data_IF_144087317197
#
_entry.id   IF_144087317197
#
_cell.length_a   1.000
_cell.length_b   1.000
_cell.length_c   1.000
_cell.angle_alpha   90.00
_cell.angle_beta   90.00
_cell.angle_gamma   90.00
#
_symmetry.space_group_name_H-M   'P 1'
#
loop_
_entity.id
_entity.type
_entity.pdbx_description
1 polymer ?
#
# COMPACT_ATOMS: atom_id res chain seq x y z
N UNK A 1 2.02 -28.98 5.76
CA UNK A 1 2.48 -27.34 5.73
C UNK A 1 1.15 -26.34 5.31
N UNK A 2 0.61 -26.43 4.05
CA UNK A 2 -0.29 -25.34 3.97
C UNK A 2 -1.14 -25.25 4.91
N UNK A 3 -1.94 -26.49 5.56
CA UNK A 3 -2.07 -26.42 6.95
C UNK A 3 -2.39 -25.04 7.63
N UNK A 4 -0.41 -24.99 8.19
CA UNK A 4 -0.17 -24.71 9.31
C UNK A 4 -0.20 -22.93 8.95
N UNK A 5 0.21 -22.11 7.63
CA UNK A 5 -0.21 -21.32 6.90
C UNK A 5 -1.35 -21.28 6.92
N UNK A 6 -2.41 -21.71 6.74
CA UNK A 6 -4.02 -21.28 6.99
C UNK A 6 -4.49 -21.27 8.53
N UNK A 7 -3.88 -22.46 9.33
CA UNK A 7 -4.30 -22.51 10.52
C UNK A 7 -3.82 -20.81 11.07
N UNK A 8 -2.67 -20.55 11.21
CA UNK A 8 -2.34 -18.90 11.89
C UNK A 8 -2.87 -18.14 10.88
N UNK A 9 -3.45 -18.39 9.74
CA UNK A 9 -4.12 -17.06 9.27
C UNK A 9 -5.64 -17.38 9.87
N UNK A 10 -6.38 -18.38 9.33
CA UNK A 10 -7.17 -18.39 10.55
C UNK A 10 -7.44 -18.02 11.46
N UNK A 11 -6.29 -17.84 12.63
CA UNK A 11 -6.88 -17.65 13.87
C UNK A 11 -6.38 -15.63 14.35
N UNK A 12 -5.80 -15.28 13.01
CA UNK A 12 -5.86 -13.81 13.02
C UNK A 12 -7.81 -13.42 12.65
N UNK A 13 -8.40 -13.59 11.57
CA UNK A 13 -9.57 -13.78 10.81
C UNK A 13 -10.71 -14.20 11.87
N UNK A 14 -10.86 -15.35 12.77
CA UNK A 14 -12.18 -15.90 13.26
C UNK A 14 -11.66 -15.72 14.64
N UNK A 15 -10.53 -15.56 15.35
CA UNK A 15 -10.24 -14.84 17.01
C UNK A 15 -10.70 -16.77 17.87
N UNK A 16 -9.70 -16.52 18.89
CA UNK A 16 -10.15 -17.12 19.87
C UNK A 16 -11.15 -17.21 20.62
N UNK A 17 -12.32 -17.21 20.32
CA UNK A 17 -13.44 -17.48 21.22
C UNK A 17 -14.85 -16.96 20.80
N UNK A 18 -15.86 -18.03 21.29
CA UNK A 18 -17.26 -17.81 20.60
C UNK A 18 -17.92 -16.82 21.64
N UNK A 19 -17.93 -15.26 21.62
CA UNK A 19 -18.44 -14.30 21.92
C UNK A 19 -17.77 -12.92 21.83
N UNK A 20 -18.86 -11.80 21.10
CA UNK A 20 -18.56 -10.73 20.67
C UNK A 20 -17.72 -10.68 19.71
N UNK A 21 -18.57 -9.67 18.71
CA UNK A 21 -17.86 -8.90 17.73
C UNK A 21 -16.87 -8.48 17.65
N UNK A 22 -15.02 -8.57 18.38
CA UNK A 22 -14.35 -8.32 18.49
C UNK A 22 -13.89 -7.76 17.08
N UNK A 23 -14.12 -6.46 16.85
CA UNK A 23 -13.52 -5.58 15.52
C UNK A 23 -12.38 -5.58 15.58
N UNK A 24 -11.32 -6.51 14.69
CA UNK A 24 -10.16 -6.54 14.68
C UNK A 24 -9.29 -4.96 14.35
N UNK A 25 -8.30 -4.54 15.12
CA UNK A 25 -7.99 -3.54 15.70
C UNK A 25 -6.46 -3.29 14.58
N UNK A 26 -6.12 -2.01 13.96
CA UNK A 26 -5.01 -2.24 13.54
C UNK A 26 -3.70 -2.61 14.51
N UNK A 27 -3.88 -2.29 15.70
CA UNK A 27 -3.08 -2.71 16.39
C UNK A 27 -2.56 -4.77 16.33
N UNK A 28 -4.08 -5.27 16.13
CA UNK A 28 -4.04 -6.63 15.53
C UNK A 28 -3.36 -6.63 14.66
N UNK A 29 -3.68 -6.53 13.60
CA UNK A 29 -2.51 -6.57 11.58
C UNK A 29 -1.28 -6.19 11.89
N UNK A 30 -1.05 -4.88 12.92
CA UNK A 30 0.51 -4.66 13.06
C UNK A 30 0.76 -6.21 14.14
N UNK A 31 0.54 -6.30 14.48
CA UNK A 31 1.19 -7.62 15.51
C UNK A 31 1.06 -8.46 14.16
N UNK A 32 0.15 -9.27 13.32
CA UNK A 32 0.46 -10.04 12.65
C UNK A 32 1.56 -9.52 11.85
N UNK A 33 1.21 -8.46 10.90
CA UNK A 33 2.84 -7.60 10.20
C UNK A 33 3.97 -7.79 11.33
N UNK A 34 4.51 -7.60 11.92
CA UNK A 34 5.37 -7.79 13.47
C UNK A 34 6.02 -9.32 13.12
N UNK A 35 5.76 -9.91 12.88
CA UNK A 35 5.34 -11.66 13.49
C UNK A 35 5.95 -11.76 12.27
N UNK A 36 5.27 -12.20 10.89
CA UNK A 36 5.62 -12.15 9.28
C UNK A 36 6.87 -11.78 9.55
N UNK A 37 7.18 -10.31 9.65
CA UNK A 37 8.19 -9.48 9.26
C UNK A 37 9.33 -10.29 10.14
N UNK A 38 9.25 -10.31 11.26
CA UNK A 38 10.02 -11.10 12.09
C UNK A 38 10.86 -12.39 11.37
N UNK A 39 9.81 -13.66 10.90
CA UNK A 39 10.22 -14.73 10.62
C UNK A 39 11.21 -14.43 9.22
N UNK A 40 10.66 -13.12 8.15
CA UNK A 40 11.45 -13.20 6.97
C UNK A 40 12.54 -12.48 7.28
N UNK A 41 12.87 -11.21 8.18
CA UNK A 41 14.10 -11.03 9.05
C UNK A 41 15.14 -12.15 9.53
N UNK A 42 14.62 -13.14 9.61
CA UNK A 42 15.14 -14.34 10.44
C UNK A 42 15.93 -15.07 9.31
N UNK A 43 14.90 -15.96 8.50
CA UNK A 43 15.62 -16.21 7.05
C UNK A 43 16.22 -15.65 6.54
N UNK A 44 16.50 -14.30 6.35
CA UNK A 44 17.44 -13.49 5.41
C UNK A 44 19.03 -13.15 6.26
N UNK A 45 18.64 -12.98 7.55
CA UNK A 45 19.79 -12.71 8.39
C UNK A 45 20.09 -14.21 9.11
N UNK A 46 19.55 -14.85 9.94
CA UNK A 46 20.06 -15.48 10.81
C UNK A 46 19.93 -17.05 10.53
N UNK A 47 19.20 -16.88 9.62
CA UNK A 47 18.36 -18.46 9.09
C UNK A 47 19.61 -18.94 7.84
N UNK A 48 20.07 -17.40 7.18
CA UNK A 48 20.63 -17.28 5.54
C UNK A 48 20.69 -18.50 4.97
N UNK A 49 22.06 -19.31 5.53
CA UNK A 49 22.39 -20.50 4.62
C UNK A 49 21.58 -21.87 4.67
N UNK A 50 20.17 -21.69 5.60
CA UNK A 50 19.19 -22.76 5.33
C UNK A 50 18.30 -22.12 4.23
N UNK A 51 18.27 -20.88 4.42
CA UNK A 51 16.96 -20.33 3.52
C UNK A 51 18.08 -20.05 1.67
N UNK A 52 19.08 -19.91 2.06
CA UNK A 52 19.82 -20.23 0.61
C UNK A 52 19.39 -21.65 0.00
N UNK A 53 19.44 -22.48 1.12
CA UNK A 53 19.92 -23.76 0.60
C UNK A 53 18.53 -24.95 -0.02
N UNK A 54 17.46 -23.87 0.53
CA UNK A 54 16.19 -24.61 0.41
C UNK A 54 15.70 -24.10 -0.98
N UNK A 55 15.89 -22.66 -1.38
CA UNK A 55 16.05 -21.81 -2.66
C UNK A 55 16.69 -22.63 -4.17
N UNK A 56 16.28 -23.73 -4.09
CA UNK A 56 17.21 -24.61 -5.39
C UNK A 56 16.37 -24.24 -6.73
N UNK A 57 17.49 -23.50 -7.26
CA UNK A 57 16.78 -22.93 -8.64
C UNK A 57 16.72 -24.17 -9.12
N UNK A 58 16.59 -25.55 -9.47
CA UNK A 58 16.26 -27.08 -9.82
C UNK A 58 14.85 -27.17 -9.85
N UNK A 59 14.31 -26.79 -8.63
CA UNK A 59 12.91 -26.60 -8.29
C UNK A 59 12.02 -25.53 -9.32
N UNK A 60 11.09 -25.93 -8.69
CA UNK A 60 9.32 -25.36 -9.46
C UNK A 60 9.65 -24.05 -8.43
N UNK A 61 8.30 -22.72 -9.03
CA UNK A 61 8.68 -21.37 -8.45
C UNK A 61 8.75 -21.40 -7.07
N UNK A 62 9.47 -21.07 -6.29
CA UNK A 62 9.70 -21.28 -4.77
C UNK A 62 9.23 -19.65 -4.12
N UNK A 63 8.32 -19.39 -3.16
CA UNK A 63 8.33 -18.30 -2.25
C UNK A 63 8.59 -17.93 -1.30
N UNK A 64 8.92 -17.22 -0.43
CA UNK A 64 9.30 -17.23 0.65
C UNK A 64 8.10 -16.60 1.83
N UNK A 65 7.52 -17.34 3.21
CA UNK A 65 6.96 -17.06 2.98
C UNK A 65 7.13 -16.03 4.51
N UNK A 66 6.31 -15.29 5.05
CA UNK A 66 6.74 -15.36 6.70
C UNK A 66 5.49 -15.25 7.71
N UNK A 67 5.56 -16.35 8.76
CA UNK A 67 4.34 -16.47 9.71
C UNK A 67 3.92 -16.02 11.07
N UNK A 68 2.95 -15.42 11.50
CA UNK A 68 2.29 -14.32 12.77
C UNK A 68 2.76 -14.97 13.48
N UNK A 69 3.68 -16.50 13.67
CA UNK A 69 4.35 -16.78 15.01
C UNK A 69 5.84 -16.82 14.75
N UNK A 70 6.06 -15.76 13.99
CA UNK A 70 7.86 -15.55 13.88
C UNK A 70 8.67 -16.44 13.23
N UNK A 71 8.30 -17.41 12.34
CA UNK A 71 8.46 -18.51 11.89
C UNK A 71 8.45 -18.37 10.29
N UNK A 72 9.01 -18.98 9.62
CA UNK A 72 9.35 -18.58 8.26
C UNK A 72 9.11 -20.41 7.10
N UNK A 73 9.00 -20.34 6.28
CA UNK A 73 9.08 -21.07 4.92
C UNK A 73 9.42 -20.67 3.92
N UNK A 74 9.45 -21.60 3.00
CA UNK A 74 10.08 -22.00 1.68
C UNK A 74 9.45 -22.67 1.18
N UNK A 75 8.57 -22.69 0.61
CA UNK A 75 7.41 -23.59 -0.46
C UNK A 75 6.71 -22.77 -1.75
N UNK A 76 6.00 -23.94 -2.65
CA UNK A 76 4.92 -23.26 -3.72
C UNK A 76 4.20 -22.28 -3.20
N UNK A 77 3.72 -21.39 -3.99
CA UNK A 77 2.21 -20.75 -4.22
C UNK A 77 0.95 -21.80 -3.62
N UNK A 78 -0.49 -21.05 -3.47
CA UNK A 78 -1.29 -21.41 -3.07
C UNK A 78 -1.88 -22.26 -4.56
N UNK A 79 -1.99 -23.24 -3.93
CA UNK A 79 -2.55 -23.97 -5.23
C UNK A 79 -4.56 -23.55 -5.37
N UNK A 80 -4.71 -23.03 -4.47
CA UNK A 80 -6.44 -22.67 -4.30
C UNK A 80 -6.24 -21.36 -4.89
N UNK A 81 -7.87 -21.51 -6.16
CA UNK A 81 -7.97 -20.43 -6.03
C UNK A 81 -9.79 -19.47 -6.27
N UNK A 82 -9.78 -18.74 -5.73
CA UNK A 82 -8.27 -18.16 -5.78
C UNK A 82 -7.84 -17.63 -4.27
N UNK A 83 -6.43 -17.93 -3.98
CA UNK A 83 -6.13 -17.98 -2.84
C UNK A 83 -6.54 -16.89 -1.96
N UNK A 84 -6.40 -17.46 -0.67
CA UNK A 84 -7.11 -16.68 0.46
C UNK A 84 -6.05 -15.04 1.27
N UNK A 85 -4.96 -15.40 0.71
CA UNK A 85 -4.41 -13.85 0.85
C UNK A 85 -3.55 -13.47 -0.61
N UNK A 86 -3.24 -12.50 -0.34
CA UNK A 86 -1.76 -12.00 -1.36
C UNK A 86 -1.09 -13.11 -1.65
N UNK A 87 -0.22 -12.94 -2.55
CA UNK A 87 0.80 -14.32 -2.94
C UNK A 87 2.26 -13.22 -2.72
N UNK A 88 3.38 -14.30 -2.20
CA UNK A 88 4.66 -13.54 -2.50
C UNK A 88 5.14 -13.22 -3.70
N UNK A 89 6.38 -12.70 -4.02
CA UNK A 89 7.12 -12.90 -5.24
C UNK A 89 7.10 -14.79 -5.79
N UNK A 90 6.71 -14.87 -6.73
CA UNK A 90 7.19 -16.13 -6.75
C UNK A 90 7.96 -16.45 -7.75
N UNK A 91 8.79 -18.13 -8.32
CA UNK A 91 10.40 -17.95 -8.56
C UNK A 91 11.75 -17.07 -7.85
N UNK A 92 12.10 -16.89 -6.56
CA UNK A 92 13.17 -16.31 -6.00
C UNK A 92 14.01 -17.19 -5.86
N UNK A 93 14.04 -18.33 -6.32
CA UNK A 93 15.13 -19.59 -6.40
C UNK A 93 15.68 -19.13 -7.58
N UNK A 94 15.22 -19.13 -8.73
CA UNK A 94 15.61 -18.75 -9.91
C UNK A 94 17.02 -17.91 -10.33
N UNK A 95 16.74 -16.77 -9.45
CA UNK A 95 17.22 -15.79 -9.57
C UNK A 95 18.96 -15.62 -8.83
N UNK A 96 18.64 -16.73 -7.54
CA UNK A 96 19.98 -17.20 -6.75
C UNK A 96 21.02 -17.31 -7.14
N UNK A 97 21.41 -17.92 -8.00
CA UNK A 97 22.38 -18.51 -8.87
C UNK A 97 23.36 -17.54 -9.80
N UNK A 98 21.97 -16.32 -10.48
CA UNK A 98 22.59 -15.47 -11.34
C UNK A 98 23.10 -13.87 -10.99
N UNK A 99 23.58 -14.00 -9.76
CA UNK A 99 23.60 -13.28 -8.95
C UNK A 99 24.05 -12.92 -8.17
N UNK A 100 24.92 -11.90 -7.31
CA UNK A 100 25.63 -11.86 -5.94
C UNK A 100 24.83 -11.95 -4.68
N UNK A 101 24.74 -13.01 -4.06
CA UNK A 101 24.35 -13.27 -3.08
C UNK A 101 23.38 -12.35 -2.23
N UNK A 102 24.44 -11.29 -1.70
CA UNK A 102 23.80 -10.19 -1.43
C UNK A 102 22.79 -9.22 -2.27
N UNK A 103 22.70 -9.17 -3.28
CA UNK A 103 22.01 -8.57 -4.33
C UNK A 103 20.36 -8.90 -4.56
N UNK A 104 20.88 -10.82 -4.38
CA UNK A 104 19.74 -11.97 -4.13
C UNK A 104 18.45 -11.51 -3.36
N UNK A 105 19.77 -11.81 -1.95
CA UNK A 105 19.01 -11.35 -0.69
C UNK A 105 18.14 -10.33 -0.64
N UNK A 106 18.86 -8.90 -0.91
CA UNK A 106 18.39 -7.66 -1.65
C UNK A 106 17.27 -7.62 -2.15
N UNK A 107 17.12 -8.16 -3.27
CA UNK A 107 16.01 -8.53 -4.29
C UNK A 107 14.73 -9.27 -3.90
N UNK A 108 15.05 -10.23 -2.77
CA UNK A 108 14.26 -11.01 -1.78
C UNK A 108 13.32 -10.07 -0.76
N UNK A 109 14.50 -9.28 -0.01
CA UNK A 109 14.11 -8.70 1.00
C UNK A 109 12.88 -7.31 0.30
N UNK A 110 12.86 -6.82 -1.16
CA UNK A 110 12.18 -5.22 -1.44
C UNK A 110 11.11 -6.40 -1.55
N UNK A 111 10.70 -7.60 -2.48
CA UNK A 111 9.48 -8.23 -2.32
C UNK A 111 8.71 -8.68 -1.41
N UNK A 112 9.32 -9.11 -0.10
CA UNK A 112 9.18 -9.25 1.28
C UNK A 112 8.53 -8.21 1.88
N UNK A 113 9.02 -7.29 1.87
CA UNK A 113 8.33 -5.55 1.98
C UNK A 113 7.16 -5.29 1.55
N UNK A 114 6.63 -5.31 0.36
CA UNK A 114 5.79 -5.22 -0.68
C UNK A 114 4.59 -6.43 -0.27
N UNK A 115 5.09 -7.82 0.12
CA UNK A 115 4.11 -8.74 0.33
C UNK A 115 3.40 -8.53 1.95
N UNK A 116 4.61 -8.02 2.64
CA UNK A 116 4.12 -7.91 3.79
C UNK A 116 3.26 -6.67 3.76
N UNK A 117 3.09 -5.66 3.28
CA UNK A 117 2.34 -4.40 3.14
C UNK A 117 1.00 -4.96 2.75
N UNK A 118 0.79 -5.87 1.44
CA UNK A 118 -0.19 -5.75 0.71
C UNK A 118 -1.30 -7.45 1.53
N UNK A 119 -0.58 -8.00 2.41
CA UNK A 119 -1.07 -8.75 3.62
C UNK A 119 -1.65 -7.74 4.66
N UNK A 120 -1.29 -7.02 5.09
CA UNK A 120 -1.47 -6.44 6.45
C UNK A 120 -2.73 -5.24 5.61
N UNK A 121 -3.09 -4.69 4.23
CA UNK A 121 -4.29 -3.93 4.11
C UNK A 121 -5.00 -4.60 3.66
N UNK A 122 -4.44 -5.93 2.73
CA UNK A 122 -5.81 -7.01 2.63
C UNK A 122 -6.20 -7.26 3.95
N UNK A 123 -5.86 -7.56 5.03
CA UNK A 123 -6.36 -7.86 6.71
C UNK A 123 -7.16 -6.39 7.28
N UNK A 124 -6.88 -5.31 6.80
CA UNK A 124 -7.15 -3.65 7.24
C UNK A 124 -8.66 -3.51 5.99
N UNK A 125 -8.86 -4.21 4.91
CA UNK A 125 -10.48 -4.36 4.24
C UNK A 125 -11.09 -5.54 4.78
N UNK A 126 -10.73 -6.43 5.16
CA UNK A 126 -11.79 -7.38 5.41
C UNK A 126 -12.24 -7.58 6.71
N UNK A 127 -10.94 -6.15 7.52
CA UNK A 127 -11.93 -5.69 8.66
C UNK A 127 -12.45 -4.28 8.85
N UNK A 128 -12.90 -4.00 7.66
CA UNK A 128 -14.06 -2.84 7.39
C UNK A 128 -12.67 -1.69 7.97
N UNK A 129 -11.65 -1.29 7.90
CA UNK A 129 -11.04 0.04 8.36
C UNK A 129 -11.01 1.19 7.73
N UNK A 130 -11.62 2.16 8.86
CA UNK A 130 -11.60 3.55 8.20
C UNK A 130 -10.34 4.06 7.92
N UNK A 131 -10.66 4.94 6.75
CA UNK A 131 -9.48 5.74 6.85
C UNK A 131 -8.41 6.49 8.05
N UNK A 132 -8.70 6.38 8.94
CA UNK A 132 -7.91 6.80 9.86
C UNK A 132 -7.40 5.39 10.53
N UNK A 133 -7.87 4.10 10.97
CA UNK A 133 -7.38 3.16 11.18
C UNK A 133 -6.08 2.78 9.62
N UNK A 134 -6.98 2.59 8.57
CA UNK A 134 -5.71 2.72 7.53
C UNK A 134 -4.25 3.06 7.55
N UNK A 135 -4.59 4.99 8.20
CA UNK A 135 -3.30 5.78 8.34
C UNK A 135 -2.82 5.39 9.50
N UNK A 136 -3.07 5.00 10.50
CA UNK A 136 -2.86 4.19 11.82
C UNK A 136 -1.86 2.99 11.38
N UNK A 137 -2.53 2.37 11.20
CA UNK A 137 -1.23 0.77 10.60
C UNK A 137 -0.12 1.21 9.90
N UNK A 138 -1.03 2.08 9.09
CA UNK A 138 0.67 2.12 8.00
C UNK A 138 1.90 3.29 8.74
N UNK A 139 1.24 4.23 9.57
CA UNK A 139 2.59 4.55 10.71
C UNK A 139 3.23 3.97 11.49
N UNK A 140 2.06 2.79 12.21
CA UNK A 140 3.13 2.10 12.82
C UNK A 140 3.83 0.86 12.23
N UNK A 141 3.78 0.45 10.98
CA UNK A 141 4.61 -0.23 9.53
C UNK A 141 5.73 1.03 9.38
N UNK A 142 5.29 1.86 8.63
CA UNK A 142 6.41 2.78 8.30
C UNK A 142 7.48 3.43 9.72
N UNK A 143 7.35 3.11 10.87
CA UNK A 143 8.03 3.53 12.06
C UNK A 143 9.16 2.25 12.15
N UNK A 144 9.54 0.95 11.45
CA UNK A 144 9.74 0.05 11.83
C UNK A 144 11.03 0.00 10.10
N UNK A 145 12.12 -0.52 10.19
CA UNK A 145 13.20 -0.52 9.34
C UNK A 145 12.51 -1.62 7.97
N UNK A 146 12.94 -1.09 6.66
CA UNK A 146 11.87 -2.07 5.68
C UNK A 146 13.09 -3.42 5.89
N UNK A 147 13.01 -4.55 5.83
CA UNK A 147 13.72 -5.60 5.74
C UNK A 147 14.25 -5.56 5.12
N UNK A 148 14.74 -4.82 3.72
CA UNK A 148 15.81 -4.43 2.88
C UNK A 148 16.63 -3.21 3.47
N UNK A 149 15.99 -2.61 4.57
CA UNK A 149 16.48 -1.66 4.81
C UNK A 149 18.11 -2.59 6.18
N UNK A 150 17.31 -3.61 6.76
CA UNK A 150 17.72 -4.48 7.52
C UNK A 150 18.82 -5.52 7.03
N UNK A 151 18.66 -5.69 6.05
CA UNK A 151 19.66 -6.70 4.76
C UNK A 151 20.51 -5.83 4.62
N UNK A 152 20.30 -4.91 4.13
CA UNK A 152 21.69 -3.71 3.26
C UNK A 152 22.37 -3.15 4.34
N UNK A 153 21.79 -3.07 5.61
CA UNK A 153 22.85 -2.67 6.53
C UNK A 153 22.85 -1.19 6.75
N UNK A 154 21.50 -0.52 5.94
CA UNK A 154 21.44 1.21 5.81
C UNK A 154 21.08 1.60 7.14
N UNK A 155 21.88 2.34 8.18
CA UNK A 155 21.27 3.03 9.20
C UNK A 155 20.26 4.08 9.18
N UNK A 156 19.15 4.01 9.88
CA UNK A 156 18.03 5.11 9.80
C UNK A 156 18.11 6.57 10.10
N UNK A 157 17.87 7.20 9.19
CA UNK A 157 17.74 8.47 9.69
C UNK A 157 16.75 9.37 10.16
N UNK A 158 16.63 9.21 11.71
CA UNK A 158 15.66 9.47 12.37
C UNK A 158 15.20 10.79 11.43
N UNK A 159 13.93 10.27 10.99
CA UNK A 159 12.75 11.52 10.86
C UNK A 159 12.15 12.09 12.12
N UNK A 160 12.85 13.49 12.67
CA UNK A 160 12.34 14.11 13.89
C UNK A 160 10.94 14.67 13.49
N UNK A 161 9.88 14.03 13.39
CA UNK A 161 8.63 14.74 13.62
C UNK A 161 8.59 15.84 14.71
N UNK A 162 7.92 16.81 14.40
CA UNK A 162 8.37 18.29 15.78
C UNK A 162 6.60 18.68 16.56
N UNK A 163 6.60 17.78 17.17
CA UNK A 163 5.75 18.20 17.92
C UNK A 163 5.41 19.37 18.56
N UNK A 164 4.49 20.59 18.25
CA UNK A 164 4.62 21.78 18.93
C UNK A 164 4.54 22.00 20.77
N UNK A 165 5.26 22.18 21.41
CA UNK A 165 5.74 21.86 22.46
C UNK A 165 4.44 22.84 23.69
N UNK A 166 4.18 22.78 24.45
CA UNK A 166 3.50 24.08 24.97
C UNK A 166 4.50 24.63 26.15
N UNK A 167 4.29 25.60 26.32
CA UNK A 167 4.48 26.46 27.66
C UNK A 167 4.84 26.12 28.90
N UNK A 168 7.06 26.33 28.98
CA UNK A 168 6.68 27.07 30.80
C UNK A 168 8.04 27.88 30.74
N UNK A 169 7.88 29.02 30.75
CA UNK A 169 8.77 30.29 31.87
C UNK A 169 8.90 31.67 31.67
N UNK A 170 8.44 32.62 32.97
CA UNK A 170 8.43 34.00 32.38
C UNK A 170 10.21 33.94 32.37
N UNK A 171 9.90 35.40 32.08
CA UNK A 171 10.34 37.15 32.91
C UNK A 171 10.01 37.83 32.51
N UNK A 172 9.38 38.82 32.36
CA UNK A 172 9.41 40.85 32.49
C UNK A 172 10.30 41.69 31.27
N UNK A 173 9.64 42.14 31.26
CA UNK A 173 10.11 43.89 31.06
C UNK A 173 8.95 44.69 30.54
N UNK A 174 8.40 46.02 30.67
CA UNK A 174 7.17 46.84 30.14
C UNK A 174 7.61 48.13 29.27
N UNK A 175 6.85 48.07 28.41
CA UNK A 175 6.27 49.96 28.25
C UNK A 175 4.92 49.83 27.58
N UNK A 176 4.04 50.63 28.26
CA UNK A 176 2.87 51.48 27.54
C UNK A 176 2.69 52.05 26.49
N UNK A 177 1.73 51.92 25.53
CA UNK A 177 0.44 52.90 25.07
C UNK A 177 -0.58 52.52 23.96
N UNK A 178 -1.00 52.90 24.43
CA UNK A 178 -2.88 53.09 23.18
C UNK A 178 -3.72 51.79 22.72
N UNK A 179 -4.82 51.51 23.28
CA UNK A 179 -6.49 51.19 22.58
C UNK A 179 -6.63 52.77 21.44
N UNK A 180 -7.70 52.06 21.15
CA UNK A 180 -9.23 51.01 20.64
C UNK A 180 -9.92 51.21 19.45
N UNK A 181 -10.53 50.51 19.45
CA UNK A 181 -11.74 50.57 18.54
C UNK A 181 -11.81 49.08 17.53
N UNK A 182 -12.84 48.50 17.03
CA UNK A 182 -13.79 47.84 16.97
C UNK A 182 -14.38 46.57 16.73
N UNK A 183 -14.99 46.49 17.67
CA UNK A 183 -16.41 45.50 16.76
C UNK A 183 -16.88 44.63 15.81
N UNK A 184 -17.30 43.18 15.94
CA UNK A 184 -18.35 43.26 17.19
C UNK A 184 -19.00 41.52 16.10
N UNK A 185 -18.97 40.40 17.62
CA UNK A 185 -19.84 39.66 17.09
C UNK A 185 -19.89 38.18 16.00
N UNK A 186 -20.07 37.14 16.69
CA UNK A 186 -21.19 36.27 17.54
C UNK A 186 -22.62 35.78 15.89
N UNK A 187 -23.06 34.52 15.97
CA UNK A 187 -22.74 33.24 17.05
C UNK A 187 -24.06 31.96 15.93
N UNK A 188 -23.65 31.06 16.04
CA UNK A 188 -25.14 29.86 16.47
C UNK A 188 -25.60 29.92 14.32
N UNK A 189 -26.25 28.54 14.45
CA UNK A 189 -25.77 26.72 14.96
C UNK A 189 -27.18 25.99 14.21
N UNK A 190 -27.37 24.62 14.64
CA UNK A 190 -28.68 23.59 13.83
C UNK A 190 -28.33 23.25 12.43
N UNK A 191 -28.69 21.68 12.04
CA UNK A 191 -29.74 21.02 11.73
C UNK A 191 -30.69 20.49 11.91
N UNK A 192 -31.65 19.12 11.02
CA UNK A 192 -31.45 19.07 9.70
C UNK A 192 -33.24 19.01 9.89
N UNK A 193 -33.60 18.71 8.48
CA UNK A 193 -34.37 16.95 8.87
C UNK A 193 -34.32 16.23 7.59
N UNK A 194 -34.61 14.81 8.19
CA UNK A 194 -35.34 13.21 7.24
C UNK A 194 -35.84 13.73 6.37
N UNK A 195 -36.38 12.65 5.39
CA UNK A 195 -36.32 11.33 5.81
C UNK A 195 -36.96 10.68 4.09
N UNK A 196 -37.14 9.12 3.89
CA UNK A 196 -37.06 7.82 4.74
C UNK A 196 -38.00 6.67 4.12
N UNK A 197 -37.03 5.63 3.27
CA UNK A 197 -37.34 4.35 2.80
C UNK A 197 -38.44 4.01 1.48
N UNK A 198 -38.07 3.35 0.77
CA UNK A 198 -37.60 1.20 0.77
C UNK A 198 -37.24 0.80 -0.96
N UNK A 199 -36.98 -0.50 -1.12
CA UNK A 199 -36.78 -1.63 -1.62
C UNK A 199 -36.04 -1.21 -3.38
N UNK A 200 -35.08 -2.71 -3.57
CA UNK A 200 -34.85 -2.90 -5.08
C UNK A 200 -33.60 -3.44 -5.49
N UNK A 201 -33.79 -4.51 -5.22
CA UNK A 201 -32.56 -5.74 -6.18
C UNK A 201 -31.36 -5.28 -6.91
N UNK A 202 -30.25 -6.46 -6.67
CA UNK A 202 -28.91 -6.64 -6.95
C UNK A 202 -28.66 -6.17 -8.49
N UNK A 203 -27.59 -4.74 -8.22
CA UNK A 203 -26.42 -5.23 -9.63
C UNK A 203 -25.04 -5.44 -8.93
N UNK A 204 -23.88 -5.82 -9.47
CA UNK A 204 -22.60 -6.11 -8.99
C UNK A 204 -21.76 -4.87 -9.34
N UNK A 205 -20.78 -4.67 -7.88
CA UNK A 205 -19.73 -2.97 -7.82
C UNK A 205 -18.40 -4.10 -7.90
N UNK A 206 -18.20 -3.80 -9.28
CA UNK A 206 -17.07 -4.76 -9.94
C UNK A 206 -15.96 -3.83 -9.51
N UNK A 207 -14.64 -3.99 -9.29
CA UNK A 207 -12.97 -3.94 -8.98
C UNK A 207 -12.98 -2.43 -9.36
N UNK A 208 -12.44 -1.11 -9.10
CA UNK A 208 -12.81 -0.03 -9.86
C UNK A 208 -11.49 0.63 -9.08
N UNK A 209 -10.22 -0.04 -8.55
CA UNK A 209 -8.99 0.17 -8.62
C UNK A 209 -8.42 1.16 -10.12
N UNK A 210 -8.77 1.30 -11.30
CA UNK A 210 -9.47 2.46 -12.32
C UNK A 210 -9.73 3.82 -11.53
N UNK A 211 -10.29 3.47 -10.89
CA UNK A 211 -11.21 5.17 -10.96
C UNK A 211 -10.97 6.74 -10.36
N UNK A 212 -9.26 6.60 -10.71
CA UNK A 212 -8.82 7.70 -10.23
C UNK A 212 -7.78 8.17 -11.40
N UNK A 213 -7.78 7.22 -12.61
CA UNK A 213 -7.04 8.62 -13.81
C UNK A 213 -7.96 9.23 -14.63
N UNK A 214 -7.35 10.38 -14.29
CA UNK A 214 -8.03 11.77 -14.93
C UNK A 214 -7.33 11.98 -16.16
N UNK A 215 -8.27 11.93 -17.18
CA UNK A 215 -7.92 12.65 -18.60
C UNK A 215 -6.81 13.70 -18.69
N UNK A 216 -5.82 14.36 -19.30
CA UNK A 216 -4.87 14.95 -19.02
C UNK A 216 -5.15 16.18 -19.82
N UNK A 217 -6.01 16.17 -20.64
CA UNK A 217 -7.23 17.38 -21.28
C UNK A 217 -8.16 17.64 -20.93
N UNK A 218 -9.24 17.00 -20.19
CA UNK A 218 -10.38 17.25 -19.58
C UNK A 218 -10.84 17.20 -18.20
N UNK A 219 -9.64 16.70 -17.62
CA UNK A 219 -9.79 16.17 -15.66
C UNK A 219 -10.84 15.11 -15.91
N UNK A 220 -11.47 14.68 -16.25
CA UNK A 220 -12.46 14.03 -15.69
C UNK A 220 -11.81 12.60 -15.80
N UNK A 221 -12.43 11.52 -14.88
CA UNK A 221 -12.49 9.90 -14.75
C UNK A 221 -12.65 9.17 -16.15
N UNK A 222 -12.75 7.81 -15.78
CA UNK A 222 -13.48 6.65 -16.70
C UNK A 222 -14.90 6.72 -16.53
N UNK A 223 -15.46 6.60 -17.39
CA UNK A 223 -16.26 6.20 -17.71
C UNK A 223 -16.80 5.32 -18.56
N UNK A 224 -17.25 4.02 -18.02
CA UNK A 224 -17.41 2.53 -18.39
C UNK A 224 -17.36 2.28 -19.47
N UNK A 225 -17.25 2.98 -20.89
CA UNK A 225 -17.00 2.43 -22.40
C UNK A 225 -16.32 3.65 -23.28
N UNK A 226 -15.44 4.40 -22.42
CA UNK A 226 -14.18 5.12 -23.17
C UNK A 226 -13.33 4.42 -23.89
N UNK A 227 -12.77 5.26 -25.30
CA UNK A 227 -11.46 4.92 -25.60
C UNK A 227 -10.33 5.87 -25.11
N UNK A 228 -9.48 4.96 -24.29
CA UNK A 228 -7.86 6.18 -23.79
C UNK A 228 -6.56 5.58 -24.59
N UNK A 229 -6.08 6.56 -24.38
CA UNK A 229 -4.55 6.82 -24.91
C UNK A 229 -3.47 7.36 -23.99
N UNK A 230 -2.28 6.26 -24.16
CA UNK A 230 -1.37 7.04 -22.80
C UNK A 230 -0.24 7.94 -23.74
N UNK A 231 0.24 9.25 -23.33
CA UNK A 231 1.54 9.67 -24.09
C UNK A 231 3.03 9.73 -24.03
N UNK A 232 3.60 8.65 -24.90
CA UNK A 232 4.73 8.46 -24.51
C UNK A 232 5.82 9.46 -24.70
N UNK A 233 5.40 10.98 -23.97
CA UNK A 233 6.44 11.71 -23.46
C UNK A 233 6.26 12.49 -22.36
N UNK A 234 4.94 12.37 -21.32
CA UNK A 234 4.51 12.83 -20.64
C UNK A 234 3.89 11.97 -19.45
N UNK A 235 3.60 10.58 -20.32
CA UNK A 235 2.77 9.50 -19.41
C UNK A 235 1.92 9.75 -18.95
N UNK A 236 0.84 10.55 -19.64
CA UNK A 236 -0.47 10.98 -18.81
C UNK A 236 -1.41 10.77 -19.90
N UNK A 237 -2.79 9.92 -19.43
CA UNK A 237 -3.47 9.48 -20.53
C UNK A 237 -4.59 10.22 -20.85
N UNK A 238 -5.45 9.82 -21.95
CA UNK A 238 -6.19 11.02 -22.82
C UNK A 238 -7.72 10.05 -22.83
N UNK A 239 -8.48 10.86 -22.66
CA UNK A 239 -9.84 10.35 -23.70
C UNK A 239 -9.45 9.73 -25.07
N UNK A 240 -9.55 9.49 -26.43
CA UNK A 240 -9.41 9.41 -28.04
C UNK A 240 -9.79 10.62 -28.55
N UNK A 241 -11.35 11.05 -27.80
CA UNK A 241 -12.25 12.08 -28.36
C UNK A 241 -11.31 13.22 -27.79
N UNK A 242 -10.76 13.66 -26.58
CA UNK A 242 -10.01 14.53 -26.44
C UNK A 242 -8.92 15.21 -27.14
N UNK A 243 -8.24 14.15 -27.97
CA UNK A 243 -7.01 13.67 -28.64
C UNK A 243 -6.88 13.65 -29.83
N UNK A 244 -8.49 13.83 -30.65
CA UNK A 244 -8.74 13.54 -31.83
C UNK A 244 -8.46 12.32 -32.02
N UNK A 245 -7.94 11.14 -31.58
CA UNK A 245 -7.52 9.85 -31.80
C UNK A 245 -8.18 9.07 -31.65
N UNK A 246 -8.99 7.93 -32.84
CA UNK A 246 -9.89 6.99 -33.03
C UNK A 246 -9.59 5.49 -32.65
N UNK A 247 -9.98 4.66 -31.77
CA UNK A 247 -9.46 3.23 -32.03
C UNK A 247 -8.42 2.75 -32.77
N UNK A 248 -9.42 2.33 -34.12
CA UNK A 248 -8.47 2.04 -35.31
C UNK A 248 -7.38 2.85 -35.90
N UNK A 249 -7.39 4.33 -35.24
CA UNK A 249 -5.97 5.13 -35.72
C UNK A 249 -4.80 4.94 -34.46
N UNK A 250 -5.48 4.39 -33.62
CA UNK A 250 -4.25 3.92 -32.38
C UNK A 250 -3.61 2.87 -32.81
N UNK A 251 -4.35 1.61 -33.21
CA UNK A 251 -3.49 0.15 -33.15
C UNK A 251 -2.71 0.95 -34.75
N UNK A 252 -2.37 1.94 -35.51
CA UNK A 252 -1.40 2.05 -36.58
C UNK A 252 -0.54 3.20 -35.68
N UNK A 253 -0.25 3.47 -34.59
CA UNK A 253 0.67 4.71 -34.17
C UNK A 253 1.76 3.82 -32.37
N UNK A 254 2.86 3.66 -33.24
CA UNK A 254 4.27 3.23 -32.91
C UNK A 254 4.36 3.77 -31.34
N UNK A 255 3.90 5.57 -31.33
CA UNK A 255 4.31 6.45 -30.22
C UNK A 255 3.82 7.45 -30.68
N UNK A 256 2.83 7.60 -29.62
CA UNK A 256 1.78 8.24 -29.25
C UNK A 256 2.30 9.78 -28.81
N UNK A 257 2.17 11.08 -29.34
CA UNK A 257 2.48 12.14 -28.86
C UNK A 257 1.19 12.99 -28.88
N UNK A 258 1.02 13.40 -27.27
CA UNK A 258 -0.25 14.81 -27.10
C UNK A 258 -0.26 15.59 -27.34
N UNK A 259 -1.19 16.59 -27.77
CA UNK A 259 -0.93 18.50 -28.24
C UNK A 259 -0.37 19.29 -27.43
N UNK A 260 0.20 18.80 -26.57
CA UNK A 260 1.29 19.73 -25.59
C UNK A 260 2.52 18.83 -26.05
N UNK A 261 2.45 17.97 -26.18
CA UNK A 261 3.95 17.40 -25.95
C UNK A 261 4.69 17.48 -27.73
N UNK A 262 3.57 17.42 -28.73
CA UNK A 262 3.57 17.99 -29.77
C UNK A 262 3.86 19.50 -30.08
N UNK A 263 3.80 20.47 -29.55
CA UNK A 263 3.52 21.66 -29.83
C UNK A 263 4.93 22.86 -29.17
N UNK A 264 5.36 21.65 -27.59
CA UNK A 264 6.62 21.53 -27.03
C UNK A 264 7.77 21.30 -27.78
N UNK A 265 8.27 22.07 -28.92
CA UNK A 265 9.96 21.89 -29.01
C UNK A 265 10.56 22.42 -28.17
N UNK A 266 10.84 21.95 -26.36
CA UNK A 266 11.53 22.28 -25.77
C UNK A 266 11.09 21.32 -24.23
N UNK A 267 11.20 20.81 -23.34
CA UNK A 267 12.68 20.50 -23.58
C UNK A 267 13.24 19.02 -22.35
N UNK A 268 14.04 18.25 -22.69
CA UNK A 268 13.98 17.20 -21.39
C UNK A 268 15.35 18.32 -20.65
N UNK A 269 14.52 17.55 -18.93
CA UNK A 269 15.48 17.79 -17.78
C UNK A 269 15.53 16.60 -16.86
#
# INVERSE_FOLDING_TARGET
MIERREQLTCSLIHGGGRGAYNSRTAEDVFRDFQGRRAGMIKALTTDVEKFYKLCDPEKENLCLYGLPDESWEVNLPAEEVPPELPEPALGINFARDGMAEKDWLSLVAVHSDAWLLAVAFYFAARFGFDKEARRRLFNMINNLPTIFEVVAGTPKKQTKEKTPNSSSKNNKSSSKTSRPTNSHNKTSKMAPPKGEEESGEDEEEEDDEHSNTLCGACGTNYGSDEFWICCDVCERWFHGKCVRITPAKAEHIKQYKCPDCSTNKRARV
#
